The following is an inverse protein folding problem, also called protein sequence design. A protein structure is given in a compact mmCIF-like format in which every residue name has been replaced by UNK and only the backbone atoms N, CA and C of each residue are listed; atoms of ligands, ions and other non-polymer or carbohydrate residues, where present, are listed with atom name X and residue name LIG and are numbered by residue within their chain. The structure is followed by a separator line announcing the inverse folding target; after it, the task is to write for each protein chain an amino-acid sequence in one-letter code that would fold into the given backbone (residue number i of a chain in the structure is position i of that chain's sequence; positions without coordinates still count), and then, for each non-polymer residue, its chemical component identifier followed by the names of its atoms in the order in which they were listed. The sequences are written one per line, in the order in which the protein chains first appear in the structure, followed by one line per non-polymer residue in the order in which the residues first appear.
data_IF_635770162548
#
_entry.id   IF_635770162548
#
_cell.length_a   1.000
_cell.length_b   1.000
_cell.length_c   1.000
_cell.angle_alpha   90.00
_cell.angle_beta   90.00
_cell.angle_gamma   90.00
#
_symmetry.space_group_name_H-M   'P 1'
#
loop_
_entity.id
_entity.type
_entity.pdbx_description
1 polymer ?
#
# COMPACT_ATOMS: atom_id res chain seq x y z
N UNK A 1 -19.78 -4.51 -24.49
CA UNK A 1 -18.94 -4.38 -23.27
C UNK A 1 -18.14 -5.55 -22.46
N UNK A 2 -16.96 -6.39 -22.85
CA UNK A 2 -16.52 -8.13 -22.20
C UNK A 2 -16.42 -7.74 -20.82
N UNK A 3 -17.35 -8.34 -19.79
CA UNK A 3 -17.01 -7.97 -18.96
C UNK A 3 -15.94 -8.67 -18.60
N UNK A 4 -14.92 -8.10 -17.71
CA UNK A 4 -13.40 -8.58 -17.36
C UNK A 4 -13.84 -9.27 -15.94
N UNK A 5 -13.40 -10.82 -16.55
CA UNK A 5 -13.10 -12.13 -15.22
C UNK A 5 -12.84 -11.42 -13.93
N UNK A 6 -13.60 -10.95 -12.48
CA UNK A 6 -13.20 -11.20 -11.40
C UNK A 6 -12.54 -12.42 -11.08
N UNK A 7 -11.26 -12.10 -10.53
CA UNK A 7 -9.91 -12.62 -10.03
C UNK A 7 -10.16 -13.28 -8.53
N UNK A 8 -10.15 -13.97 -8.00
CA UNK A 8 -10.47 -14.21 -5.84
C UNK A 8 -8.98 -13.65 -5.47
N UNK A 9 -7.47 -14.26 -6.20
CA UNK A 9 -6.60 -14.08 -5.53
C UNK A 9 -5.34 -13.86 -7.00
N UNK A 10 -4.09 -13.92 -6.34
CA UNK A 10 -2.83 -13.88 -7.09
C UNK A 10 -2.03 -14.73 -6.33
N UNK A 11 -0.74 -15.10 -6.95
CA UNK A 11 0.26 -15.66 -6.54
C UNK A 11 1.72 -15.17 -6.78
N UNK A 12 2.36 -14.63 -6.03
CA UNK A 12 3.52 -13.67 -5.70
C UNK A 12 4.61 -14.81 -6.57
N UNK A 13 5.28 -13.90 -7.84
CA UNK A 13 5.69 -14.83 -8.30
C UNK A 13 7.43 -15.19 -8.02
N UNK A 14 7.93 -16.32 -7.60
CA UNK A 14 8.60 -17.19 -7.10
C UNK A 14 8.78 -17.35 -5.96
N UNK A 15 7.39 -16.85 -5.09
CA UNK A 15 7.12 -17.37 -3.83
C UNK A 15 6.04 -18.48 -3.83
N UNK A 16 5.45 -19.37 -2.81
CA UNK A 16 3.80 -19.74 -2.22
C UNK A 16 3.12 -18.96 -1.86
N UNK A 17 3.47 -17.39 -1.56
CA UNK A 17 2.19 -16.53 -1.03
C UNK A 17 1.38 -16.11 -1.74
N UNK A 18 0.05 -16.21 -1.53
CA UNK A 18 -1.12 -15.80 -2.08
C UNK A 18 -1.79 -14.52 -1.67
N UNK A 19 -2.02 -13.55 -2.71
CA UNK A 19 -2.44 -12.34 -2.56
C UNK A 19 -3.91 -12.17 -2.47
N UNK A 20 -4.86 -11.54 -1.86
CA UNK A 20 -6.14 -10.96 -2.09
C UNK A 20 -6.55 -9.66 -2.18
N UNK A 21 -7.90 -9.28 -2.75
CA UNK A 21 -8.09 -8.03 -2.35
C UNK A 21 -8.24 -8.08 -0.91
N UNK A 22 -7.87 -6.57 -0.17
CA UNK A 22 -7.48 -6.35 1.24
C UNK A 22 -6.36 -6.93 1.96
N UNK A 23 -5.60 -7.04 0.87
CA UNK A 23 -4.31 -7.63 1.33
C UNK A 23 -3.52 -6.09 1.33
N UNK A 24 -1.98 -5.58 2.05
CA UNK A 24 -1.18 -4.99 1.84
C UNK A 24 0.29 -5.80 1.16
N UNK A 25 0.63 -5.11 0.29
CA UNK A 25 1.53 -5.56 -0.64
C UNK A 25 3.17 -4.84 -0.65
N UNK A 26 4.34 -5.16 -0.73
CA UNK A 26 5.19 -4.34 -1.53
C UNK A 26 5.40 -4.32 -3.18
N UNK A 27 5.12 -3.09 -3.77
CA UNK A 27 5.12 -3.04 -5.28
C UNK A 27 6.56 -3.00 -5.87
N UNK A 28 7.27 -3.69 -6.77
CA UNK A 28 8.64 -3.28 -7.17
C UNK A 28 8.31 -1.87 -7.99
N UNK A 29 9.54 -1.09 -7.40
CA UNK A 29 9.44 0.75 -7.54
C UNK A 29 9.73 1.04 -9.42
N UNK A 30 9.11 1.56 -10.36
CA UNK A 30 10.04 1.71 -11.68
C UNK A 30 11.51 2.31 -11.39
N UNK A 31 12.00 2.69 -10.46
CA UNK A 31 13.13 3.28 -10.37
C UNK A 31 13.77 2.64 -9.21
N UNK A 32 14.95 1.60 -9.87
CA UNK A 32 15.40 0.20 -8.78
C UNK A 32 16.24 0.78 -7.63
N UNK A 33 16.71 2.16 -7.85
CA UNK A 33 17.49 2.54 -6.76
C UNK A 33 16.25 3.57 -5.79
N UNK A 34 14.82 3.53 -6.04
CA UNK A 34 13.72 3.53 -4.81
C UNK A 34 13.32 2.47 -4.30
N UNK A 35 13.01 3.17 -2.71
CA UNK A 35 12.46 1.90 -2.13
C UNK A 35 11.02 0.99 -2.28
N UNK A 36 10.61 -0.18 -1.91
CA UNK A 36 9.36 -0.67 -2.58
C UNK A 36 8.16 -0.07 -1.72
N UNK A 37 7.34 0.75 -2.73
CA UNK A 37 5.55 1.06 -2.65
C UNK A 37 5.08 0.22 -1.43
N UNK A 38 4.54 0.40 -0.82
CA UNK A 38 3.37 -0.01 -0.14
C UNK A 38 2.20 0.39 -0.71
N UNK A 39 1.12 -0.89 -0.76
CA UNK A 39 -0.13 -0.47 -1.50
C UNK A 39 -1.09 -1.46 -0.61
N UNK A 40 -2.42 -1.22 -0.92
CA UNK A 40 -3.52 -1.54 -0.38
C UNK A 40 -4.23 -2.49 -2.01
N UNK A 41 -4.22 -3.82 -1.91
CA UNK A 41 -5.04 -4.58 -2.93
C UNK A 41 -6.32 -3.87 -2.92
N UNK A 42 -7.15 -3.22 -3.81
CA UNK A 42 -8.80 -3.15 -3.58
C UNK A 42 -9.44 -4.25 -4.75
N UNK A 43 -8.77 -4.27 -5.91
CA UNK A 43 -9.04 -5.54 -6.49
C UNK A 43 -8.03 -6.46 -7.52
N UNK A 44 -8.20 -7.48 -7.92
CA UNK A 44 -7.54 -8.41 -8.60
C UNK A 44 -8.46 -8.80 -10.16
N UNK A 45 -7.88 -8.15 -11.25
CA UNK A 45 -8.91 -8.61 -12.53
C UNK A 45 -7.90 -8.68 -13.52
N UNK A 46 -8.48 -9.48 -14.32
CA UNK A 46 -7.70 -9.88 -15.91
C UNK A 46 -8.10 -8.66 -16.87
N UNK A 47 -7.19 -8.24 -17.45
CA UNK A 47 -7.31 -7.16 -19.15
C UNK A 47 -8.03 -8.11 -19.88
N UNK A 48 -8.69 -7.00 -20.95
CA UNK A 48 -8.52 -7.84 -22.52
C UNK A 48 -7.72 -8.46 -22.65
N UNK A 49 -6.63 -8.40 -22.63
CA UNK A 49 -5.39 -9.54 -22.84
C UNK A 49 -5.41 -10.32 -22.07
N UNK A 50 -5.99 -10.98 -21.27
CA UNK A 50 -5.75 -11.73 -20.26
C UNK A 50 -4.75 -11.66 -19.22
N UNK A 51 -3.77 -10.33 -18.90
CA UNK A 51 -2.92 -10.21 -17.96
C UNK A 51 -3.75 -10.16 -16.97
N UNK A 52 -2.95 -10.34 -15.73
CA UNK A 52 -2.95 -10.07 -14.95
C UNK A 52 -2.86 -8.80 -13.55
N UNK A 53 -3.79 -8.11 -13.92
CA UNK A 53 -3.67 -6.75 -12.99
C UNK A 53 -4.39 -6.62 -11.63
N UNK A 54 -3.78 -5.64 -10.99
CA UNK A 54 -4.23 -5.41 -9.13
C UNK A 54 -4.65 -4.18 -9.71
N UNK A 55 -5.61 -3.78 -9.56
CA UNK A 55 -6.30 -2.67 -8.32
C UNK A 55 -5.29 -1.78 -7.14
N UNK A 56 -4.82 -0.76 -6.70
CA UNK A 56 -3.97 -0.49 -5.61
C UNK A 56 -4.09 0.74 -5.29
N UNK A 57 -4.47 0.77 -4.10
CA UNK A 57 -4.35 1.99 -3.43
C UNK A 57 -3.38 2.36 -2.43
N UNK A 58 -2.30 3.57 -2.74
CA UNK A 58 -1.45 4.03 -2.46
C UNK A 58 -1.02 4.39 -0.67
N UNK A 59 0.09 3.32 -0.33
CA UNK A 59 0.68 4.18 0.99
C UNK A 59 1.86 4.94 0.90
N UNK A 60 2.05 6.15 1.55
CA UNK A 60 2.67 7.51 1.76
C UNK A 60 3.66 7.29 2.83
N UNK A 61 4.90 7.46 2.84
CA UNK A 61 6.06 7.03 3.48
C UNK A 61 6.29 8.59 3.56
N UNK A 62 6.08 9.40 5.40
CA UNK A 62 6.37 10.27 5.36
C UNK A 62 7.78 11.16 4.62
N UNK A 63 8.27 10.30 4.57
CA UNK A 63 9.70 11.26 3.22
C UNK A 63 8.92 11.81 1.70
N UNK A 64 7.77 11.09 1.56
CA UNK A 64 7.14 11.53 0.00
C UNK A 64 6.36 12.09 0.60
N UNK A 65 5.76 13.36 1.20
CA UNK A 65 5.01 13.92 1.53
C UNK A 65 5.78 14.99 1.43
N UNK A 66 5.06 16.40 1.12
CA UNK A 66 5.84 17.88 0.54
C UNK A 66 6.02 18.64 2.19
N UNK A 67 5.83 17.96 3.42
CA UNK A 67 6.11 18.31 4.34
C UNK A 67 7.72 17.43 4.92
N UNK A 68 7.67 16.34 4.73
CA UNK A 68 8.82 15.65 4.77
C UNK A 68 8.95 14.61 6.31
N UNK A 69 9.75 14.07 6.45
CA UNK A 69 9.49 13.44 7.86
C UNK A 69 9.48 13.97 8.90
N UNK A 70 8.45 14.05 9.68
CA UNK A 70 8.89 15.16 11.02
C UNK A 70 9.19 14.49 12.23
N UNK A 71 9.63 14.99 13.55
CA UNK A 71 10.01 14.56 14.39
C UNK A 71 9.04 12.88 15.26
N UNK A 72 7.77 13.50 14.97
CA UNK A 72 6.93 12.55 15.37
C UNK A 72 6.39 11.47 14.99
N UNK A 73 7.04 11.37 13.66
CA UNK A 73 7.10 10.23 12.84
C UNK A 73 7.75 8.96 12.42
N UNK A 74 6.80 7.93 12.83
CA UNK A 74 7.78 6.64 13.76
C UNK A 74 8.49 5.82 12.37
N UNK A 75 9.28 5.40 12.56
CA UNK A 75 10.00 4.67 11.50
C UNK A 75 9.23 3.71 10.19
N UNK A 76 8.53 3.34 10.67
CA UNK A 76 7.35 2.65 9.89
C UNK A 76 6.05 2.78 9.90
N UNK A 77 6.10 4.46 9.65
CA UNK A 77 4.91 4.99 9.84
C UNK A 77 4.49 4.83 8.12
N UNK A 78 3.09 4.45 7.75
CA UNK A 78 2.58 5.26 6.54
C UNK A 78 1.12 6.10 6.40
N UNK A 79 0.95 6.88 5.28
CA UNK A 79 -0.14 7.43 5.49
C UNK A 79 -1.31 6.56 4.04
N UNK A 80 -2.47 6.60 4.45
CA UNK A 80 -3.37 5.80 3.15
C UNK A 80 -3.65 7.29 2.61
N UNK A 81 -3.44 6.64 1.21
CA UNK A 81 -3.82 7.82 0.32
C UNK A 81 -5.63 7.45 -0.69
N UNK A 82 -5.61 8.61 -1.30
CA UNK A 82 -6.62 8.59 -2.17
C UNK A 82 -6.03 8.10 -3.55
N UNK A 83 -5.19 7.91 -3.97
CA UNK A 83 -4.81 7.62 -5.18
C UNK A 83 -4.60 5.70 -5.19
N UNK A 84 -5.76 5.93 -6.51
CA UNK A 84 -5.55 4.72 -6.49
C UNK A 84 -5.21 4.55 -7.88
N UNK A 85 -4.28 2.73 -8.48
CA UNK A 85 -3.79 2.56 -9.88
C UNK A 85 -4.15 1.57 -9.95
N UNK A 86 -3.82 1.25 -11.40
CA UNK A 86 -3.96 -0.04 -11.65
C UNK A 86 -2.58 -0.87 -12.49
N UNK A 87 -1.72 -1.56 -11.62
CA UNK A 87 -0.20 -2.37 -11.79
C UNK A 87 -0.58 -4.24 -12.05
N UNK A 88 0.31 -4.41 -12.95
CA UNK A 88 0.55 -5.64 -13.02
C UNK A 88 0.96 -6.30 -11.91
N UNK A 89 0.15 -7.52 -11.60
CA UNK A 89 0.17 -8.19 -10.31
C UNK A 89 1.73 -8.52 -10.35
N UNK A 90 2.24 -8.74 -11.65
CA UNK A 90 3.79 -9.04 -11.67
C UNK A 90 4.88 -8.29 -10.58
N UNK A 91 4.10 -6.83 -10.36
CA UNK A 91 5.36 -6.02 -9.55
C UNK A 91 4.66 -6.44 -7.96
N UNK A 92 4.37 -7.22 -7.58
CA UNK A 92 4.82 -7.45 -6.19
C UNK A 92 5.51 -8.14 -5.99
N UNK A 93 6.37 -7.94 -4.85
CA UNK A 93 7.43 -8.47 -4.73
C UNK A 93 7.36 -9.18 -3.11
N UNK A 94 6.11 -8.73 -2.98
CA UNK A 94 6.23 -9.35 -1.44
C UNK A 94 4.48 -8.76 -0.45
N UNK A 95 4.55 -9.37 0.56
CA UNK A 95 2.86 -9.16 1.46
C UNK A 95 3.74 -8.69 2.66
N UNK A 96 2.93 -7.70 2.79
CA UNK A 96 3.11 -6.53 4.32
C UNK A 96 2.01 -6.56 5.18
N UNK A 97 2.15 -6.09 6.60
CA UNK A 97 0.55 -5.70 7.08
C UNK A 97 1.11 -4.52 7.16
N UNK A 98 0.10 -3.90 7.04
CA UNK A 98 -0.14 -2.28 7.63
C UNK A 98 -1.32 -2.25 8.64
N UNK A 99 -1.13 -1.88 10.18
CA UNK A 99 -1.78 -1.91 11.25
C UNK A 99 -2.70 -0.13 11.17
N UNK A 100 -4.30 -0.66 11.41
CA UNK A 100 -4.41 0.74 11.69
C UNK A 100 -4.69 1.13 13.18
N UNK A 101 -3.93 2.56 13.38
CA UNK A 101 -4.28 3.42 14.62
C UNK A 101 -5.32 2.89 15.62
N UNK A 102 -6.27 1.95 15.45
CA UNK A 102 -7.40 1.64 16.01
C UNK A 102 -7.19 0.48 16.65
N UNK A 103 -6.12 -0.32 16.39
CA UNK A 103 -5.91 -1.00 17.01
C UNK A 103 -4.68 -0.94 18.08
N UNK A 104 -4.98 -1.07 19.07
CA UNK A 104 -3.94 -0.70 20.40
C UNK A 104 -2.78 -1.71 20.07
N UNK A 105 -1.82 -1.01 19.12
CA UNK A 105 -0.45 -1.69 18.52
C UNK A 105 0.43 -1.94 19.33
N UNK A 106 1.20 -3.05 19.84
CA UNK A 106 2.47 -2.66 20.79
C UNK A 106 2.91 -2.63 19.52
N UNK A 107 3.73 -1.29 19.52
CA UNK A 107 4.49 -0.70 18.06
C UNK A 107 6.34 -1.31 18.55
N UNK A 108 6.30 -1.96 19.60
CA UNK A 108 7.96 -2.75 20.06
C UNK A 108 7.66 -3.92 18.91
N UNK A 109 6.62 -4.66 19.09
CA UNK A 109 6.77 -6.11 17.82
C UNK A 109 6.34 -6.06 16.88
N UNK A 110 6.64 -4.78 16.13
CA UNK A 110 6.45 -5.12 14.83
C UNK A 110 7.46 -5.68 13.87
N UNK A 111 7.26 -6.48 13.65
CA UNK A 111 7.82 -7.35 12.28
C UNK A 111 8.76 -6.72 11.35
N UNK A 112 9.81 -7.59 10.45
CA UNK A 112 10.53 -7.16 9.22
C UNK A 112 9.44 -6.13 8.47
N UNK A 113 8.15 -6.55 8.23
CA UNK A 113 7.42 -6.33 7.28
C UNK A 113 6.04 -5.42 7.53
N UNK A 114 6.18 -5.42 9.01
CA UNK A 114 4.69 -4.74 9.71
C UNK A 114 5.13 -3.25 9.63
N UNK A 115 3.99 -2.02 8.98
CA UNK A 115 3.55 -0.78 8.76
C UNK A 115 2.65 -0.50 10.09
N UNK A 116 2.04 0.58 10.15
CA UNK A 116 0.99 1.20 11.07
C UNK A 116 0.71 2.53 9.91
N UNK A 117 -0.32 3.04 10.03
CA UNK A 117 -1.24 4.19 9.30
C UNK A 117 -2.10 4.85 10.62
N UNK A 118 -1.64 5.90 10.58
CA UNK A 118 -2.60 7.07 11.59
C UNK A 118 -3.09 7.86 10.85
N UNK A 119 -2.69 8.48 9.82
CA UNK A 119 -3.52 9.70 8.94
C UNK A 119 -3.56 9.15 7.69
N UNK A 120 -4.54 9.71 6.70
CA UNK A 120 -4.56 9.66 5.51
C UNK A 120 -3.95 11.04 5.14
N UNK A 121 -3.57 10.49 3.69
CA UNK A 121 -2.54 11.36 3.15
C UNK A 121 -3.42 12.05 1.75
N UNK A 122 -3.95 13.05 1.53
CA UNK A 122 -3.98 13.26 -0.06
C UNK A 122 -3.09 14.42 -1.12
N UNK A 123 -2.26 13.82 -1.79
CA UNK A 123 -1.25 14.41 -2.51
C UNK A 123 -1.43 15.23 -3.54
N UNK A 124 -2.47 14.94 -3.71
CA UNK A 124 -3.27 16.26 -5.23
C UNK A 124 -3.45 17.45 -4.12
N UNK A 125 -3.90 17.92 -3.08
CA UNK A 125 -3.74 18.90 -2.72
C UNK A 125 -3.47 18.84 -1.06
N UNK A 126 -2.00 18.05 -0.87
CA UNK A 126 -1.27 18.12 0.41
C UNK A 126 -1.78 17.95 1.70
N UNK A 127 -3.00 17.55 1.73
CA UNK A 127 -3.74 17.61 2.93
C UNK A 127 -3.77 16.25 3.83
N UNK A 128 -3.78 16.24 4.68
CA UNK A 128 -3.64 14.99 5.88
C UNK A 128 -5.30 14.79 7.09
N UNK A 129 -5.60 14.05 7.35
CA UNK A 129 -7.06 13.25 7.68
C UNK A 129 -6.75 12.34 8.86
N UNK A 130 -6.81 13.00 10.26
CA UNK A 130 -7.64 13.87 10.54
C UNK A 130 -6.51 15.43 10.13
N UNK A 131 -7.02 16.53 10.05
CA UNK A 131 -5.92 17.43 10.05
C UNK A 131 -5.34 18.16 11.34
N UNK A 132 -6.23 17.55 12.44
CA UNK A 132 -4.92 17.82 13.59
C UNK A 132 -4.91 16.86 14.34
N UNK A 133 -3.58 16.30 15.08
CA UNK A 133 -2.93 15.62 16.02
C UNK A 133 -3.28 16.16 17.35
N UNK A 134 -4.36 15.94 18.36
CA UNK A 134 -4.34 16.52 19.84
C UNK A 134 -2.65 15.84 19.88
N UNK A 135 -2.29 17.05 20.29
CA UNK A 135 -0.39 16.98 21.33
C UNK A 135 -1.04 16.73 22.67
#
# INVERSE_FOLDING_TARGET
MKKTRPCSHTKIRGTNKIVKAGDCVLMRPSDIRKLPRVALVEKIEHDNKKNLNVRVRWYYRPEESTGGRRQFHGAKELFLSDQCDVQSAQNIIGKCVVHSCKNDINLQNLGAADYYCRFKYKPDTDTFIPDFVAV
#
